data_IF_319866699012
#
_entry.id   IF_319866699012
#
_cell.length_a   1.000
_cell.length_b   1.000
_cell.length_c   1.000
_cell.angle_alpha   90.00
_cell.angle_beta   90.00
_cell.angle_gamma   90.00
#
_symmetry.space_group_name_H-M   'P 1'
#
loop_
_entity.id
_entity.type
_entity.pdbx_description
1 polymer ?
#
# COMPACT_ATOMS: atom_id res chain seq x y z
N UNK A 1 -10.71 20.59 1.35
CA UNK A 1 -11.50 20.01 2.77
C UNK A 1 -12.55 19.36 2.17
N UNK A 2 -13.54 18.57 3.01
CA UNK A 2 -14.90 17.75 2.60
C UNK A 2 -15.54 17.83 3.86
N UNK A 3 -17.20 17.65 3.45
CA UNK A 3 -18.06 17.92 4.13
C UNK A 3 -17.72 16.45 4.74
N UNK A 4 -18.50 15.81 6.06
CA UNK A 4 -17.60 14.85 6.70
C UNK A 4 -18.78 13.60 6.81
N UNK A 5 -18.80 13.01 6.53
CA UNK A 5 -19.98 11.73 7.05
C UNK A 5 -20.40 11.46 8.65
N UNK A 6 -21.21 11.97 8.88
CA UNK A 6 -21.57 12.05 10.49
C UNK A 6 -22.06 10.65 10.77
N UNK A 7 -22.19 10.42 12.36
CA UNK A 7 -22.82 9.29 12.97
C UNK A 7 -21.87 8.00 12.61
N UNK A 8 -23.55 7.03 11.81
CA UNK A 8 -23.38 5.27 11.94
C UNK A 8 -21.86 5.44 10.99
N UNK A 9 -21.58 6.37 10.33
CA UNK A 9 -20.34 6.21 9.07
C UNK A 9 -19.14 6.24 9.53
N UNK A 10 -19.19 6.44 10.60
CA UNK A 10 -18.04 6.89 11.50
C UNK A 10 -17.28 4.78 11.94
N UNK A 11 -15.58 4.57 11.45
CA UNK A 11 -15.03 3.57 11.47
C UNK A 11 -15.07 3.29 12.96
N UNK A 12 -15.68 1.97 13.72
CA UNK A 12 -15.06 1.60 14.95
C UNK A 12 -13.48 1.56 14.95
N UNK A 13 -13.28 1.51 16.80
CA UNK A 13 -12.15 0.77 16.79
C UNK A 13 -11.15 0.17 16.38
N UNK A 14 -12.01 -1.21 16.11
CA UNK A 14 -11.57 -2.38 15.97
C UNK A 14 -11.70 -2.15 13.99
N UNK A 15 -12.21 -1.75 13.33
CA UNK A 15 -11.81 -1.29 12.13
C UNK A 15 -10.39 -0.97 11.80
N UNK A 16 -10.99 0.38 12.77
CA UNK A 16 -9.49 1.30 12.17
C UNK A 16 -8.46 0.13 12.85
N UNK A 17 -7.99 -0.63 13.75
CA UNK A 17 -6.88 -1.28 14.07
C UNK A 17 -6.87 -2.11 12.88
N UNK A 18 -7.69 -2.74 12.43
CA UNK A 18 -7.56 -4.09 10.84
C UNK A 18 -6.50 -3.02 10.17
N UNK A 19 -7.47 -1.99 9.42
CA UNK A 19 -6.82 -1.62 8.60
C UNK A 19 -5.63 -0.95 8.73
N UNK A 20 -5.27 -0.59 9.80
CA UNK A 20 -3.77 -0.31 10.44
C UNK A 20 -2.98 -0.91 9.94
N UNK A 21 -3.45 -2.51 10.84
CA UNK A 21 -2.53 -3.93 10.84
C UNK A 21 -2.46 -4.06 9.43
N UNK A 22 -3.45 -4.20 8.35
CA UNK A 22 -3.05 -4.48 6.72
C UNK A 22 -2.35 -3.37 6.46
N UNK A 23 -2.26 -2.50 6.52
CA UNK A 23 -0.80 -1.38 6.06
C UNK A 23 0.24 -1.93 6.59
N UNK A 24 0.09 -2.01 7.75
CA UNK A 24 1.74 -2.63 8.25
C UNK A 24 2.38 -3.67 7.76
N UNK A 25 1.62 -4.93 7.54
CA UNK A 25 1.83 -6.54 7.46
C UNK A 25 2.23 -5.58 5.93
N UNK A 26 1.47 -4.71 4.86
CA UNK A 26 2.12 -4.79 3.83
C UNK A 26 3.81 -3.52 3.50
N UNK A 27 3.96 -2.78 4.16
CA UNK A 27 4.99 -2.13 4.54
C UNK A 27 6.26 -2.82 5.39
N UNK A 28 5.86 -3.47 6.37
CA UNK A 28 7.34 -4.49 7.19
C UNK A 28 7.55 -5.62 6.60
N UNK A 29 6.20 -5.89 5.79
CA UNK A 29 6.58 -7.35 5.01
C UNK A 29 7.28 -7.04 4.10
N UNK A 30 7.01 -6.33 2.92
CA UNK A 30 8.20 -5.60 2.43
C UNK A 30 9.56 -5.55 2.53
N UNK A 31 10.06 -5.03 3.37
CA UNK A 31 11.42 -5.43 4.29
C UNK A 31 12.07 -6.35 4.95
N UNK A 32 11.17 -6.91 5.39
CA UNK A 32 11.66 -8.07 5.62
C UNK A 32 11.59 -8.88 4.84
N UNK A 33 10.70 -9.57 3.61
CA UNK A 33 10.67 -10.18 3.07
C UNK A 33 10.03 -11.13 3.45
N UNK A 34 9.32 -11.09 4.56
CA UNK A 34 7.94 -11.89 5.28
C UNK A 34 7.01 -12.02 3.49
N UNK A 35 6.92 -13.49 3.57
CA UNK A 35 6.18 -13.64 2.39
C UNK A 35 4.60 -13.54 3.14
N UNK A 36 4.42 -14.65 4.09
CA UNK A 36 3.30 -15.31 4.61
C UNK A 36 2.52 -13.02 4.80
N UNK A 37 3.21 -12.48 5.73
CA UNK A 37 2.67 -11.32 6.04
C UNK A 37 2.29 -10.57 4.93
N UNK A 38 3.15 -10.46 3.66
CA UNK A 38 2.55 -9.87 2.18
C UNK A 38 1.41 -10.46 1.73
N UNK A 39 1.62 -11.88 1.58
CA UNK A 39 0.10 -12.72 0.89
C UNK A 39 -1.01 -12.48 1.95
N UNK A 40 -0.82 -12.26 3.31
CA UNK A 40 -2.40 -12.13 3.95
C UNK A 40 -2.92 -10.88 3.95
N UNK A 41 -2.22 -9.70 3.69
CA UNK A 41 -2.88 -8.81 3.62
C UNK A 41 -3.53 -7.94 2.27
N UNK A 42 -3.20 -8.68 0.87
CA UNK A 42 -3.32 -8.94 -0.20
C UNK A 42 -4.99 -9.26 -0.65
N UNK A 43 -5.40 -8.59 -1.18
CA UNK A 43 -6.70 -9.33 -2.07
C UNK A 43 -6.06 -10.10 -3.52
N UNK A 44 -6.52 -11.43 -3.74
CA UNK A 44 -5.67 -12.46 -4.33
C UNK A 44 -6.77 -11.45 -6.58
N UNK A 45 -7.07 -9.92 -6.17
CA UNK A 45 -7.45 -9.38 -6.92
C UNK A 45 -6.31 -8.19 -7.31
N UNK A 46 -5.94 -7.93 -6.56
CA UNK A 46 -5.36 -6.25 -6.40
C UNK A 46 -4.56 -6.43 -7.34
N UNK A 47 -4.92 -4.96 -7.55
CA UNK A 47 -3.59 -4.14 -9.14
C UNK A 47 -2.98 -3.41 -8.22
N UNK A 48 -1.72 -3.16 -8.82
CA UNK A 48 -0.46 -2.27 -8.26
C UNK A 48 -0.29 -1.56 -8.98
N UNK A 49 -0.13 -0.12 -9.02
CA UNK A 49 0.65 0.38 -10.27
C UNK A 49 1.77 1.51 -9.98
N UNK A 50 2.46 2.02 -10.61
CA UNK A 50 3.36 3.48 -10.75
C UNK A 50 3.25 3.81 -11.28
N UNK A 51 3.83 5.32 -11.52
CA UNK A 51 3.77 6.35 -12.37
C UNK A 51 5.55 6.49 -12.45
N UNK A 52 5.71 6.38 -14.04
CA UNK A 52 7.07 7.28 -13.99
C UNK A 52 7.11 7.56 -14.59
N UNK A 53 8.23 8.65 -15.16
CA UNK A 53 8.70 9.50 -16.27
C UNK A 53 9.41 8.87 -17.33
N UNK A 54 8.73 8.29 -18.37
CA UNK A 54 9.93 8.36 -20.12
C UNK A 54 11.00 8.95 -19.92
N UNK A 55 12.36 8.00 -19.88
CA UNK A 55 13.31 8.97 -19.55
C UNK A 55 13.81 9.91 -21.73
N UNK A 56 12.70 8.91 -22.45
CA UNK A 56 13.17 9.76 -23.82
C UNK A 56 12.02 10.55 -24.21
N UNK A 57 11.01 10.53 -23.61
CA UNK A 57 10.04 11.64 -24.08
C UNK A 57 10.23 12.80 -23.22
N UNK A 58 10.09 12.17 -21.98
CA UNK A 58 10.16 12.77 -20.67
C UNK A 58 8.16 12.91 -20.14
N UNK A 59 7.93 12.32 -20.84
CA UNK A 59 6.31 12.28 -20.58
C UNK A 59 6.26 11.19 -19.02
N UNK A 60 4.90 11.62 -18.32
CA UNK A 60 4.51 10.81 -17.51
C UNK A 60 3.71 9.89 -17.68
N UNK A 61 3.94 8.30 -17.22
CA UNK A 61 3.06 7.39 -18.05
C UNK A 61 2.70 6.31 -16.77
N UNK A 62 2.00 5.49 -16.99
CA UNK A 62 1.48 4.42 -15.99
C UNK A 62 2.21 3.22 -16.15
N UNK A 63 2.86 3.26 -15.28
CA UNK A 63 3.33 1.86 -14.93
C UNK A 63 2.69 1.00 -15.52
N UNK A 64 3.33 -0.56 -15.69
CA UNK A 64 2.07 -2.16 -15.83
C UNK A 64 1.68 -2.35 -14.64
N UNK A 65 0.54 -2.82 -14.50
CA UNK A 65 -0.17 -3.56 -13.48
C UNK A 65 0.33 -4.36 -12.81
N UNK A 66 0.79 -5.00 -11.50
CA UNK A 66 1.49 -5.73 -10.76
C UNK A 66 -0.07 -6.63 -9.79
N UNK A 67 -0.33 -7.85 -10.04
CA UNK A 67 -1.22 -8.23 -9.44
C UNK A 67 -0.27 -9.00 -8.17
N UNK A 68 -1.43 -9.75 -7.01
CA UNK A 68 -0.45 -10.24 -5.45
C UNK A 68 0.48 -11.40 -5.85
N UNK A 69 0.54 -11.91 -6.60
CA UNK A 69 1.17 -13.18 -7.17
C UNK A 69 2.60 -12.53 -6.96
N UNK A 70 2.59 -11.33 -8.09
CA UNK A 70 3.76 -10.70 -8.43
C UNK A 70 4.42 -9.96 -7.15
N UNK A 71 3.48 -9.21 -6.56
CA UNK A 71 3.80 -9.06 -5.54
C UNK A 71 4.59 -9.71 -4.05
N UNK A 72 3.39 -11.26 -3.98
CA UNK A 72 3.85 -12.01 -3.19
C UNK A 72 5.61 -12.52 -3.73
N UNK A 73 6.00 -12.73 -4.68
CA UNK A 73 7.07 -13.42 -5.17
C UNK A 73 8.03 -12.35 -5.28
N UNK A 74 7.96 -11.14 -5.55
CA UNK A 74 8.88 -10.17 -5.33
C UNK A 74 9.70 -10.20 -3.82
N UNK A 75 8.55 -10.15 -3.07
CA UNK A 75 8.56 -9.98 -1.56
C UNK A 75 9.30 -11.38 -0.66
N UNK A 76 9.38 -12.60 -1.62
CA UNK A 76 9.75 -13.50 -0.96
C UNK A 76 11.38 -13.87 -1.44
N UNK A 77 11.41 -12.77 -2.72
CA UNK A 77 12.48 -12.63 -3.38
C UNK A 77 13.77 -11.64 -2.82
N UNK A 78 13.41 -11.23 -1.86
CA UNK A 78 13.70 -10.35 -0.97
C UNK A 78 14.50 -8.91 -1.62
N UNK A 79 13.19 -8.40 -2.38
CA UNK A 79 13.73 -7.76 -3.16
C UNK A 79 13.38 -5.87 -2.43
N UNK A 80 12.57 -5.60 -1.45
CA UNK A 80 12.40 -4.70 -0.44
C UNK A 80 13.49 -5.10 1.00
N UNK A 81 14.10 -6.24 1.00
CA UNK A 81 15.24 -6.35 2.38
C UNK A 81 15.65 -4.94 2.38
N UNK A 82 15.50 -4.37 3.57
CA UNK A 82 17.25 -3.74 3.82
C UNK A 82 16.46 -3.99 6.08
N UNK A 83 18.28 -3.89 6.38
CA UNK A 83 18.46 -3.95 7.58
C UNK A 83 18.55 -2.23 8.05
N UNK A 84 18.69 -1.64 7.29
CA UNK A 84 19.02 0.11 7.37
C UNK A 84 18.12 0.51 8.04
N UNK A 85 18.44 0.81 9.58
CA UNK A 85 17.04 1.59 10.23
C UNK A 85 16.39 2.87 9.31
N UNK A 86 16.87 3.40 9.36
CA UNK A 86 16.49 4.80 8.43
C UNK A 86 16.14 4.71 6.96
N UNK A 87 15.93 3.06 6.44
CA UNK A 87 15.57 2.68 5.08
C UNK A 87 14.06 2.01 5.70
N UNK A 88 13.81 1.45 7.19
CA UNK A 88 12.65 1.20 6.83
C UNK A 88 11.58 1.87 7.97
N UNK A 89 12.01 3.34 7.82
CA UNK A 89 11.57 3.88 8.97
C UNK A 89 10.16 4.30 7.54
N UNK A 90 9.12 4.27 8.19
CA UNK A 90 7.82 4.74 7.80
C UNK A 90 6.35 5.08 8.74
N UNK A 91 5.33 5.57 7.83
CA UNK A 91 4.47 6.33 8.86
C UNK A 91 3.45 6.16 8.11
N UNK A 92 2.26 5.59 8.52
CA UNK A 92 0.70 4.83 8.02
C UNK A 92 0.03 6.03 8.63
N UNK A 93 -0.89 6.68 7.62
CA UNK A 93 -2.10 7.79 7.93
C UNK A 93 -3.41 7.10 7.28
N UNK A 94 -3.98 6.56 8.10
CA UNK A 94 -5.14 6.12 7.69
C UNK A 94 -6.50 7.65 7.20
N UNK A 95 -6.39 7.64 6.16
CA UNK A 95 -6.71 9.05 5.99
C UNK A 95 -8.71 9.10 5.53
N UNK A 96 -9.15 8.11 5.44
CA UNK A 96 -11.14 7.88 4.60
C UNK A 96 -10.89 6.98 4.98
N UNK A 97 -12.22 6.66 5.99
CA UNK A 97 -12.59 5.22 5.92
C UNK A 97 -14.24 5.44 5.97
N UNK A 98 -15.02 4.70 5.40
CA UNK A 98 -16.59 4.27 4.87
C UNK A 98 -16.86 3.63 4.88
N UNK A 99 -17.70 2.57 5.71
CA UNK A 99 -18.14 0.96 5.89
C UNK A 99 -17.19 0.41 5.20
N UNK A 100 -17.16 -0.31 4.09
CA UNK A 100 -16.35 -1.56 3.87
C UNK A 100 -15.22 -0.71 2.92
N UNK A 101 -14.83 0.51 2.81
CA UNK A 101 -13.69 1.07 2.33
C UNK A 101 -13.16 1.77 2.71
N UNK A 102 -11.73 1.82 2.43
CA UNK A 102 -10.79 2.99 3.16
C UNK A 102 -9.26 3.29 2.06
N UNK A 103 -9.23 4.51 2.55
CA UNK A 103 -7.74 4.62 1.42
C UNK A 103 -6.73 5.52 2.55
N UNK A 104 -5.90 4.41 2.65
CA UNK A 104 -4.96 5.02 3.20
C UNK A 104 -3.46 5.47 2.70
N UNK A 105 -2.67 6.54 3.53
CA UNK A 105 -1.49 6.31 3.08
C UNK A 105 -0.49 5.88 3.62
N UNK A 106 0.85 5.15 2.91
CA UNK A 106 1.73 4.83 3.79
C UNK A 106 3.31 5.37 3.15
N UNK A 107 3.83 6.44 4.03
CA UNK A 107 4.94 7.33 3.16
C UNK A 107 6.65 6.28 4.27
N UNK A 108 6.90 5.32 3.08
CA UNK A 108 8.21 5.25 4.00
C UNK A 108 9.10 6.02 2.95
N UNK A 109 10.63 5.31 3.46
CA UNK A 109 12.45 6.20 3.14
C UNK A 109 11.87 6.42 1.22
N UNK A 110 11.81 5.12 1.18
CA UNK A 110 11.90 5.33 -0.58
C UNK A 110 10.39 5.59 -1.34
N UNK A 111 9.53 5.26 -0.54
CA UNK A 111 8.11 5.43 -1.52
C UNK A 111 6.78 6.20 -0.58
N UNK A 112 5.82 6.68 -1.58
CA UNK A 112 5.10 6.99 -1.45
C UNK A 112 3.79 5.85 -1.70
N UNK A 113 2.82 4.89 -1.07
CA UNK A 113 2.07 4.47 -1.39
C UNK A 113 0.41 4.79 -1.09
N UNK A 114 -0.16 4.63 -2.07
CA UNK A 114 -1.77 4.99 -1.75
C UNK A 114 -2.05 3.96 -1.85
N UNK A 115 -2.65 3.29 -0.45
CA UNK A 115 -3.54 2.14 -0.42
C UNK A 115 -5.13 2.30 -0.75
N UNK A 116 -6.18 1.52 -1.04
CA UNK A 116 -7.17 1.44 -1.30
C UNK A 116 -7.16 -0.22 -0.50
N UNK A 117 -8.19 -0.08 0.62
CA UNK A 117 -7.93 -1.85 1.46
C UNK A 117 -9.84 -1.41 1.38
N UNK A 118 -10.04 -2.76 1.06
CA UNK A 118 -11.70 -3.23 1.42
C UNK A 118 -11.92 -4.10 2.55
N UNK A 119 -13.36 -4.36 2.90
CA UNK A 119 -13.45 -5.03 4.31
C UNK A 119 -14.41 -6.09 3.03
N UNK A 120 -13.94 -7.51 3.33
CA UNK A 120 -14.73 -8.33 2.47
C UNK A 120 -15.11 -9.97 3.80
N UNK A 121 -16.16 -9.73 3.88
CA UNK A 121 -16.50 -10.51 4.78
C UNK A 121 -15.70 -9.64 6.06
N UNK A 122 -15.06 -10.64 6.76
CA UNK A 122 -15.27 -10.20 8.20
C UNK A 122 -13.07 -9.27 7.61
N UNK A 123 -12.52 -9.49 6.85
CA UNK A 123 -11.47 -8.78 6.75
C UNK A 123 -11.14 -7.94 5.15
N UNK A 124 -10.17 -6.92 6.37
CA UNK A 124 -9.20 -5.56 5.48
C UNK A 124 -8.40 -6.42 4.81
N UNK A 125 -8.54 -5.94 3.35
CA UNK A 125 -7.63 -6.55 2.43
C UNK A 125 -7.48 -5.42 1.16
N UNK A 126 -5.90 -5.39 0.86
CA UNK A 126 -5.28 -4.28 -0.07
C UNK A 126 -6.30 -4.92 -1.16
N UNK A 127 -6.66 -3.53 -1.99
CA UNK A 127 -7.35 -4.12 -3.76
C UNK A 127 -6.62 -3.71 -4.38
N UNK A 128 -5.90 -2.23 -3.95
CA UNK A 128 -5.69 -1.30 -5.36
C UNK A 128 -4.03 -1.17 -4.51
N UNK A 129 -3.28 -0.59 -5.39
CA UNK A 129 -1.90 0.23 -5.16
C UNK A 129 -1.73 1.43 -5.51
N UNK A 130 -1.31 2.57 -5.81
CA UNK A 130 -0.70 3.79 -6.70
C UNK A 130 0.59 4.17 -5.68
N UNK A 131 1.46 4.00 -6.34
CA UNK A 131 2.70 4.50 -5.77
C UNK A 131 3.83 5.27 -6.33
N UNK A 132 4.68 6.06 -6.03
CA UNK A 132 5.52 6.77 -6.81
C UNK A 132 6.91 6.76 -5.57
N UNK A 133 8.24 6.45 -6.69
CA UNK A 133 9.40 6.69 -5.51
C UNK A 133 9.29 8.61 -5.00
N UNK A 134 9.86 8.61 -3.71
CA UNK A 134 9.81 9.50 -3.00
C UNK A 134 10.67 10.95 -3.59
N UNK A 135 11.85 10.14 -4.16
CA UNK A 135 13.21 10.84 -4.57
C UNK A 135 14.07 10.43 -5.85
N UNK A 136 14.76 11.54 -6.26
CA UNK A 136 14.94 11.15 -7.74
C UNK A 136 14.42 10.36 -8.91
N UNK A 137 14.80 9.98 -9.78
CA UNK A 137 14.50 9.55 -11.05
C UNK A 137 13.62 8.39 -10.09
N UNK A 138 12.21 8.26 -10.89
CA UNK A 138 11.85 7.31 -11.13
C UNK A 138 11.66 6.42 -12.60
N UNK A 139 12.32 5.29 -12.35
CA UNK A 139 12.28 4.64 -13.47
C UNK A 139 11.13 3.40 -13.22
N UNK A 140 10.93 2.85 -14.60
CA UNK A 140 9.88 1.49 -14.34
C UNK A 140 9.93 0.58 -13.67
#
# INVERSE_FOLDING_TARGET
>A
MRDVIQGEEQPSPKDLEAITAVARDYVEGWFDGDEPRMRRCLHPELVKRTIYRDPTTGDWQLGRPADAAMMVGWTRAGEGRTAVAEERAFEIVVETVFRHVASVSVLSSPYMDLLHIAKIGDRWLIVNVLWEVRQGETGP
#
